data_IF_831229389402
#
_entry.id   IF_831229389402
#
_cell.length_a   1.000
_cell.length_b   1.000
_cell.length_c   1.000
_cell.angle_alpha   90.00
_cell.angle_beta   90.00
_cell.angle_gamma   90.00
#
_symmetry.space_group_name_H-M   'P 1'
#
loop_
_entity.id
_entity.type
_entity.pdbx_description
1 polymer ?
#
# COMPACT_ATOMS: atom_id res chain seq x y z
N UNK A 1 -15.92 -17.08 32.71
CA UNK A 1 -16.04 -16.84 31.27
C UNK A 1 -15.47 -17.38 30.75
N UNK A 2 -15.59 -17.86 29.47
CA UNK A 2 -14.47 -18.71 28.38
C UNK A 2 -13.48 -17.71 27.63
N UNK A 3 -12.54 -18.11 27.76
CA UNK A 3 -10.96 -16.81 26.68
C UNK A 3 -11.84 -16.51 25.55
N UNK A 4 -12.42 -17.19 24.39
CA UNK A 4 -13.05 -16.63 23.20
C UNK A 4 -14.25 -16.05 23.70
N UNK A 5 -15.20 -15.76 24.85
CA UNK A 5 -16.19 -14.60 25.09
C UNK A 5 -15.48 -13.74 25.49
N UNK A 6 -14.21 -14.01 26.18
CA UNK A 6 -13.76 -12.31 26.38
C UNK A 6 -13.10 -11.56 25.50
N UNK A 7 -12.45 -12.57 24.22
CA UNK A 7 -11.76 -11.77 22.66
C UNK A 7 -12.80 -11.55 22.35
N UNK A 8 -13.98 -12.06 22.09
CA UNK A 8 -15.69 -11.53 21.51
C UNK A 8 -15.46 -10.15 22.17
N UNK A 9 -15.39 -10.07 23.15
CA UNK A 9 -15.87 -8.92 24.05
C UNK A 9 -14.57 -7.50 23.57
N UNK A 10 -13.72 -8.21 23.80
CA UNK A 10 -12.38 -7.20 23.59
C UNK A 10 -12.79 -6.57 22.19
N UNK A 11 -12.53 -7.65 20.87
CA UNK A 11 -13.07 -7.44 19.49
C UNK A 11 -13.87 -6.26 18.99
N UNK A 12 -15.09 -6.96 19.85
CA UNK A 12 -16.48 -5.65 19.89
C UNK A 12 -16.17 -4.38 20.33
N UNK A 13 -15.44 -4.53 21.58
CA UNK A 13 -15.14 -2.97 21.96
C UNK A 13 -14.14 -2.14 21.38
N UNK A 14 -13.25 -3.00 20.39
CA UNK A 14 -12.05 -2.10 19.73
C UNK A 14 -12.57 -1.92 18.62
N UNK A 15 -13.81 -2.22 18.19
CA UNK A 15 -14.96 -2.13 16.73
C UNK A 15 -15.41 -0.65 17.10
N UNK A 16 -15.90 -0.59 18.22
CA UNK A 16 -16.78 0.40 19.17
C UNK A 16 -15.84 1.78 18.72
N UNK A 17 -14.70 1.82 19.13
CA UNK A 17 -13.38 2.84 19.45
C UNK A 17 -12.88 2.87 17.76
N UNK A 18 -13.69 2.69 16.90
CA UNK A 18 -12.91 2.44 15.22
C UNK A 18 -12.07 2.10 14.85
N UNK A 19 -11.47 0.94 15.43
CA UNK A 19 -10.51 0.15 14.92
C UNK A 19 -10.90 -1.00 14.30
N UNK A 20 -10.80 -1.53 13.38
CA UNK A 20 -11.39 -2.73 12.65
C UNK A 20 -9.57 -4.05 12.70
N UNK A 21 -9.55 -4.70 13.48
CA UNK A 21 -8.57 -5.41 13.99
C UNK A 21 -8.14 -6.66 12.85
N UNK A 22 -8.95 -6.94 12.05
CA UNK A 22 -8.73 -7.64 11.30
C UNK A 22 -8.09 -7.01 9.54
N UNK A 23 -8.60 -5.69 9.89
CA UNK A 23 -7.68 -4.92 8.78
C UNK A 23 -6.32 -4.89 9.53
N UNK A 24 -5.49 -4.41 10.47
CA UNK A 24 -4.51 -5.00 11.16
C UNK A 24 -3.83 -6.21 11.31
N UNK A 25 -4.78 -7.00 10.84
CA UNK A 25 -3.80 -8.53 10.66
C UNK A 25 -3.80 -8.92 9.36
N UNK A 26 -4.44 -8.51 8.56
CA UNK A 26 -4.74 -8.22 6.94
C UNK A 26 -3.21 -7.45 6.69
N UNK A 27 -2.72 -6.11 7.47
CA UNK A 27 -1.39 -5.59 7.06
C UNK A 27 -0.19 -6.67 7.37
N UNK A 28 -0.38 -6.78 8.56
CA UNK A 28 0.54 -8.12 8.67
C UNK A 28 0.95 -9.26 7.96
N UNK A 29 -0.19 -9.43 7.59
CA UNK A 29 0.31 -10.43 6.03
C UNK A 29 0.54 -9.95 4.93
N UNK A 30 0.02 -8.74 4.80
CA UNK A 30 1.07 -7.95 3.34
C UNK A 30 2.01 -7.71 3.85
N UNK A 31 2.37 -6.98 4.32
CA UNK A 31 4.07 -7.00 4.58
C UNK A 31 4.72 -8.13 4.59
N UNK A 32 4.17 -8.79 5.74
CA UNK A 32 4.81 -10.46 5.28
C UNK A 32 5.02 -11.20 4.09
N UNK A 33 4.27 -10.80 3.25
CA UNK A 33 4.39 -11.91 1.53
C UNK A 33 5.20 -10.52 0.76
N UNK A 34 5.01 -9.55 0.95
CA UNK A 34 6.01 -8.43 0.47
C UNK A 34 7.20 -8.76 1.20
N UNK A 35 7.64 -8.84 1.80
CA UNK A 35 9.02 -9.62 2.77
C UNK A 35 9.66 -10.79 2.05
N UNK A 36 8.82 -11.69 1.98
CA UNK A 36 8.88 -12.48 1.40
C UNK A 36 9.05 -12.61 -0.46
N UNK A 37 8.66 -11.95 -1.32
CA UNK A 37 8.51 -11.48 -2.10
C UNK A 37 10.14 -10.18 -2.88
N UNK A 38 10.56 -9.93 -1.51
CA UNK A 38 12.12 -8.80 -2.11
C UNK A 38 12.83 -10.14 -1.39
N UNK A 39 12.63 -10.93 -0.70
CA UNK A 39 14.08 -11.74 -0.27
C UNK A 39 14.03 -12.89 -1.72
N UNK A 40 13.16 -13.08 -2.49
CA UNK A 40 12.88 -13.97 -3.41
C UNK A 40 13.58 -13.46 -4.51
N UNK A 41 12.89 -11.98 -4.91
CA UNK A 41 13.61 -10.80 -6.15
C UNK A 41 15.10 -11.15 -5.96
N UNK A 42 15.84 -11.03 -4.50
CA UNK A 42 17.45 -11.00 -4.39
C UNK A 42 17.91 -12.11 -4.70
N UNK A 43 17.10 -13.13 -4.02
CA UNK A 43 17.82 -14.85 -4.51
C UNK A 43 17.41 -15.33 -5.59
N UNK A 44 16.82 -15.19 -6.07
CA UNK A 44 16.19 -15.57 -7.50
C UNK A 44 16.18 -17.39 -7.07
N UNK A 45 15.60 -17.77 -6.27
CA UNK A 45 15.47 -18.74 -5.74
C UNK A 45 14.29 -19.42 -6.51
N UNK A 46 14.20 -20.81 -6.46
CA UNK A 46 12.84 -21.82 -7.07
C UNK A 46 12.35 -22.39 -5.94
N UNK A 47 12.39 -22.20 -4.75
CA UNK A 47 11.65 -23.55 -3.48
C UNK A 47 11.05 -24.21 -3.97
N UNK A 48 11.28 -25.63 -3.46
CA UNK A 48 10.01 -26.48 -4.19
C UNK A 48 10.01 -26.81 -2.98
N UNK A 49 9.03 -27.35 -2.68
CA UNK A 49 8.00 -28.09 -0.91
C UNK A 49 7.23 -29.55 -1.61
N UNK A 50 7.76 -30.37 -0.97
CA UNK A 50 6.88 -32.03 -0.65
C UNK A 50 6.17 -31.82 0.37
N UNK A 51 4.95 -31.97 0.09
CA UNK A 51 3.90 -31.73 0.60
C UNK A 51 3.09 -33.54 0.60
N UNK A 52 2.76 -34.44 1.34
CA UNK A 52 2.79 -35.75 1.30
C UNK A 52 3.06 -36.59 0.18
N UNK A 53 4.15 -35.83 -0.49
CA UNK A 53 4.53 -36.85 -1.60
C UNK A 53 4.48 -36.12 -2.90
N UNK A 54 3.47 -34.73 -3.03
CA UNK A 54 3.37 -34.13 -4.33
C UNK A 54 4.54 -33.22 -4.10
N UNK A 55 5.21 -32.78 -5.25
CA UNK A 55 6.16 -31.98 -5.36
C UNK A 55 5.47 -30.53 -5.87
N UNK A 56 5.76 -29.47 -5.31
CA UNK A 56 5.31 -28.11 -5.68
C UNK A 56 6.22 -27.07 -5.44
N UNK A 57 6.18 -26.21 -6.54
CA UNK A 57 7.27 -25.01 -6.47
C UNK A 57 6.23 -23.09 -5.77
N UNK A 58 6.94 -23.23 -5.35
CA UNK A 58 6.31 -21.69 -4.49
C UNK A 58 6.86 -20.91 -5.44
N UNK A 59 7.38 -21.21 -6.44
CA UNK A 59 7.81 -19.55 -6.88
C UNK A 59 6.65 -19.02 -7.86
N UNK A 60 5.91 -19.44 -8.63
CA UNK A 60 4.29 -18.70 -9.11
C UNK A 60 4.00 -17.67 -7.91
N UNK A 61 3.47 -18.12 -6.49
CA UNK A 61 3.32 -17.57 -5.16
C UNK A 61 4.86 -16.27 -5.11
N UNK A 62 5.69 -16.70 -4.93
CA UNK A 62 6.30 -15.87 -4.28
C UNK A 62 6.96 -14.86 -5.18
N UNK A 63 7.10 -15.30 -6.77
CA UNK A 63 7.03 -14.16 -7.97
C UNK A 63 5.30 -13.27 -8.03
N UNK A 64 4.34 -13.17 -7.50
CA UNK A 64 3.23 -12.54 -7.39
C UNK A 64 3.35 -11.75 -6.45
N UNK A 65 4.30 -11.54 -5.25
CA UNK A 65 4.28 -11.17 -4.16
C UNK A 65 4.27 -9.11 -4.54
N UNK A 66 4.20 -8.78 -5.81
CA UNK A 66 3.98 -7.68 -5.71
C UNK A 66 2.45 -6.71 -5.97
N UNK A 67 1.28 -7.86 -5.86
CA UNK A 67 -0.08 -8.00 -6.11
C UNK A 67 -0.47 -7.25 -4.28
N UNK A 68 0.29 -8.00 -3.21
CA UNK A 68 0.38 -7.68 -1.90
C UNK A 68 0.48 -6.07 -1.67
N UNK A 69 1.36 -5.51 -2.76
CA UNK A 69 1.69 -3.41 -2.26
C UNK A 69 0.29 -3.41 -2.70
N UNK A 70 -0.22 -4.17 -4.07
CA UNK A 70 -1.51 -2.86 -4.56
C UNK A 70 -2.78 -3.42 -3.41
N UNK A 71 -2.67 -4.33 -2.55
CA UNK A 71 -3.40 -4.88 -1.68
C UNK A 71 -3.20 -3.71 -0.67
N UNK A 72 -2.42 -2.96 0.05
CA UNK A 72 -1.78 -2.36 1.02
C UNK A 72 -2.25 -0.77 0.71
N UNK A 73 -1.95 -0.66 -0.71
CA UNK A 73 -2.08 0.90 -1.22
C UNK A 73 -4.03 1.04 -1.41
N UNK A 74 -4.61 -0.18 -1.47
CA UNK A 74 -5.97 -0.49 -1.30
C UNK A 74 -6.51 -0.33 -0.15
N UNK A 75 -5.91 -0.72 0.79
CA UNK A 75 -6.38 -0.71 2.02
C UNK A 75 -5.90 0.81 2.74
N UNK A 76 -5.03 1.30 2.25
CA UNK A 76 -4.42 2.48 2.43
C UNK A 76 -5.84 3.58 2.51
N UNK A 77 -5.91 3.92 0.86
CA UNK A 77 -7.32 4.52 0.39
C UNK A 77 -8.16 3.91 1.16
N UNK A 78 -9.12 2.81 1.71
CA UNK A 78 -10.05 2.29 2.05
C UNK A 78 -9.70 3.07 3.81
N UNK A 79 -8.37 2.93 4.62
CA UNK A 79 -9.10 3.55 5.76
C UNK A 79 -8.27 4.81 6.03
N UNK A 80 -7.55 5.68 5.17
CA UNK A 80 -8.45 7.02 4.80
C UNK A 80 -9.22 7.61 4.75
N UNK A 81 -9.63 6.72 3.47
CA UNK A 81 -11.37 7.24 3.17
C UNK A 81 -12.24 7.00 4.54
N UNK A 82 -12.11 5.97 5.23
CA UNK A 82 -13.28 5.11 6.14
C UNK A 82 -13.87 6.38 6.95
N UNK A 83 -12.98 7.29 7.34
CA UNK A 83 -13.21 8.15 8.62
C UNK A 83 -14.98 9.57 7.54
N UNK A 84 -14.29 9.47 6.76
CA UNK A 84 -14.86 10.64 5.68
C UNK A 84 -16.34 9.99 5.46
N UNK A 85 -16.36 9.02 5.54
CA UNK A 85 -17.11 7.71 4.41
C UNK A 85 -18.45 7.78 5.79
N UNK A 86 -17.89 7.66 6.95
CA UNK A 86 -18.60 7.28 8.07
C UNK A 86 -19.24 8.85 8.32
N UNK A 87 -18.15 10.09 8.71
CA UNK A 87 -19.00 10.99 8.76
C UNK A 87 -19.68 12.07 8.24
N UNK A 88 -20.29 11.54 6.60
CA UNK A 88 -20.99 11.94 5.46
C UNK A 88 -21.86 10.86 5.83
N UNK A 89 -22.18 9.60 6.30
CA UNK A 89 -23.30 8.77 6.58
C UNK A 89 -24.23 9.03 8.11
N UNK A 90 -23.19 9.38 8.53
CA UNK A 90 -23.62 9.80 10.40
C UNK A 90 -23.93 11.93 10.23
N UNK A 91 -23.96 12.08 9.13
CA UNK A 91 -23.92 13.85 8.94
C UNK A 91 -22.65 14.54 9.94
N UNK A 92 -21.82 13.67 9.98
CA UNK A 92 -20.87 14.53 11.07
C UNK A 92 -19.80 15.22 10.00
N UNK A 93 -19.23 16.03 11.12
CA UNK A 93 -18.25 16.92 10.39
C UNK A 93 -17.11 16.51 10.08
N UNK A 94 -16.29 16.49 8.80
CA UNK A 94 -15.05 15.78 7.94
C UNK A 94 -13.84 15.86 8.90
N UNK A 95 -13.29 14.77 9.07
CA UNK A 95 -11.73 15.44 9.91
C UNK A 95 -11.05 16.31 10.05
N UNK A 96 -10.63 16.38 10.58
CA UNK A 96 -9.27 17.96 10.62
C UNK A 96 -8.35 17.18 9.62
N UNK A 97 -7.53 18.25 8.64
CA UNK A 97 -7.02 18.32 7.71
C UNK A 97 -5.52 18.45 8.47
N UNK A 98 -5.49 19.33 9.49
CA UNK A 98 -4.10 19.37 10.35
C UNK A 98 -3.64 18.08 11.10
N UNK A 99 -5.42 17.14 11.66
CA UNK A 99 -5.09 16.32 12.51
C UNK A 99 -4.43 14.60 12.00
N UNK A 100 -4.84 15.35 10.35
CA UNK A 100 -4.68 13.98 9.35
C UNK A 100 -3.23 13.83 9.08
N UNK A 101 -2.42 15.22 8.65
CA UNK A 101 -1.23 15.74 8.21
C UNK A 101 -0.33 14.92 9.80
N UNK A 102 -0.46 15.23 10.92
CA UNK A 102 0.32 15.16 11.94
C UNK A 102 0.46 13.40 11.96
N UNK A 103 -0.70 12.85 11.96
CA UNK A 103 -1.09 11.41 12.40
C UNK A 103 -0.69 10.44 11.27
N UNK A 104 -0.16 10.64 10.24
CA UNK A 104 0.61 10.24 8.90
C UNK A 104 1.87 10.85 9.29
N UNK A 105 2.57 12.06 8.92
CA UNK A 105 3.65 12.66 9.67
C UNK A 105 4.05 11.77 10.28
N UNK A 106 3.79 11.38 11.47
CA UNK A 106 4.25 11.03 12.68
C UNK A 106 4.12 9.15 12.83
N UNK A 107 3.48 8.87 11.67
CA UNK A 107 3.38 7.18 11.11
C UNK A 107 4.76 6.99 10.41
N UNK A 108 4.93 7.42 9.25
CA UNK A 108 5.95 7.32 8.05
C UNK A 108 7.00 7.61 8.62
N UNK A 109 7.39 9.21 8.49
CA UNK A 109 8.43 10.41 8.68
C UNK A 109 9.75 9.60 9.26
N UNK A 110 9.41 8.77 10.87
CA UNK A 110 10.32 8.89 11.68
C UNK A 110 11.10 6.93 10.90
N UNK A 111 10.20 6.29 10.88
CA UNK A 111 10.78 5.10 10.16
C UNK A 111 11.51 4.88 8.86
N UNK A 112 11.32 5.92 7.90
CA UNK A 112 11.30 5.92 6.34
C UNK A 112 12.39 6.40 6.60
N UNK A 113 13.06 7.80 7.27
CA UNK A 113 14.57 8.63 7.34
C UNK A 113 14.98 7.61 8.19
N UNK A 114 15.23 6.83 9.22
CA UNK A 114 15.93 5.53 9.64
C UNK A 114 16.41 4.57 8.91
N UNK A 115 15.47 3.99 7.96
CA UNK A 115 15.60 2.90 6.80
C UNK A 115 16.38 4.05 5.63
N UNK A 116 16.49 4.79 5.51
CA UNK A 116 17.18 5.63 5.06
C UNK A 116 18.86 6.04 5.20
N UNK A 117 18.90 6.63 6.27
CA UNK A 117 19.89 6.59 7.17
C UNK A 117 21.22 5.03 7.31
N UNK A 118 20.19 4.01 7.83
CA UNK A 118 20.82 2.81 7.90
C UNK A 118 20.89 2.29 6.22
N UNK A 119 20.37 2.56 5.46
CA UNK A 119 21.11 1.99 4.09
C UNK A 119 22.20 3.17 3.66
N UNK A 120 22.17 4.32 3.79
CA UNK A 120 23.01 5.08 3.13
C UNK A 120 24.34 4.54 4.09
N UNK A 121 24.49 4.70 5.64
CA UNK A 121 25.54 4.18 6.03
C UNK A 121 26.40 3.39 6.19
N UNK A 122 25.04 1.90 6.38
CA UNK A 122 25.73 0.46 6.17
C UNK A 122 26.14 -0.09 5.10
N UNK A 123 25.41 0.66 3.79
CA UNK A 123 25.09 -0.46 2.55
C UNK A 123 25.72 0.89 1.79
N UNK A 124 25.31 1.61 1.06
CA UNK A 124 25.78 2.42 0.32
C UNK A 124 26.79 3.34 0.15
N UNK A 125 27.41 3.73 1.38
CA UNK A 125 28.64 4.58 1.72
C UNK A 125 30.04 3.54 1.67
N UNK A 126 29.96 2.20 1.84
CA UNK A 126 30.51 1.29 2.75
C UNK A 126 30.74 0.48 1.05
N UNK A 127 29.80 0.29 0.52
CA UNK A 127 29.82 -0.39 -1.47
C UNK A 127 30.70 0.45 -1.76
N UNK A 128 30.56 2.19 -1.95
CA UNK A 128 31.27 2.63 -3.21
C UNK A 128 30.43 3.35 -3.60
N UNK A 129 28.78 3.11 -3.55
CA UNK A 129 27.31 3.14 -4.53
C UNK A 129 27.39 4.24 -4.83
N UNK A 130 27.92 5.15 -4.44
CA UNK A 130 28.24 6.95 -4.95
C UNK A 130 29.53 7.42 -5.17
N UNK A 131 30.49 6.69 -5.91
CA UNK A 131 31.76 6.82 -6.58
C UNK A 131 31.71 7.17 -8.37
N UNK A 132 31.89 7.56 -8.86
CA UNK A 132 32.28 7.68 -9.99
C UNK A 132 33.04 6.24 -10.61
N UNK A 133 33.01 5.97 -11.96
CA UNK A 133 34.00 5.00 -12.77
C UNK A 133 35.42 5.13 -11.97
N UNK A 134 36.20 5.91 -11.62
CA UNK A 134 37.34 6.42 -11.31
C UNK A 134 37.61 6.10 -9.86
N UNK A 135 36.53 5.83 -9.67
CA UNK A 135 36.89 5.23 -7.60
C UNK A 135 36.39 7.02 -6.67
N UNK A 136 36.47 7.80 -7.79
CA UNK A 136 36.32 9.07 -6.43
C UNK A 136 35.13 9.72 -6.33
N UNK A 137 34.70 9.85 -5.42
CA UNK A 137 33.54 9.76 -4.34
C UNK A 137 32.94 11.00 -5.17
N UNK A 138 31.19 10.66 -5.38
CA UNK A 138 30.85 11.99 -5.90
C UNK A 138 29.74 12.77 -5.12
N UNK A 139 29.99 13.71 -4.48
CA UNK A 139 29.09 13.97 -3.16
C UNK A 139 27.15 14.75 -3.97
N UNK A 140 27.85 15.32 -5.42
CA UNK A 140 26.49 15.73 -5.97
C UNK A 140 25.50 14.53 -6.33
N UNK A 141 25.87 13.14 -6.67
CA UNK A 141 24.85 12.08 -7.19
C UNK A 141 24.34 12.00 -5.78
N UNK A 142 24.97 11.53 -4.69
CA UNK A 142 24.71 11.60 -3.33
C UNK A 142 23.47 12.13 -3.00
N UNK A 143 23.86 13.96 -2.80
CA UNK A 143 23.28 14.68 -2.73
C UNK A 143 21.96 15.02 -3.39
N UNK A 144 21.96 15.18 -4.49
CA UNK A 144 20.75 14.98 -5.27
C UNK A 144 19.72 13.48 -4.61
N UNK A 145 20.25 12.53 -4.53
CA UNK A 145 19.56 11.35 -4.27
C UNK A 145 18.81 11.52 -3.15
N UNK A 146 20.13 11.45 -2.00
CA UNK A 146 18.62 11.86 -0.39
C UNK A 146 18.18 13.37 -0.37
N UNK A 147 18.33 14.14 -1.77
CA UNK A 147 17.22 15.12 -1.95
C UNK A 147 15.88 14.86 -2.50
N UNK A 148 15.82 13.78 -2.84
CA UNK A 148 15.22 13.12 -3.74
C UNK A 148 14.18 11.95 -2.53
N UNK A 149 15.20 11.44 -1.83
CA UNK A 149 14.60 10.93 -0.76
C UNK A 149 14.13 11.57 0.72
N UNK A 150 14.64 12.77 0.62
CA UNK A 150 13.81 13.47 2.08
C UNK A 150 12.84 14.44 1.55
N UNK A 151 12.38 14.58 0.44
CA UNK A 151 11.22 15.18 -0.30
C UNK A 151 10.11 13.79 -0.83
N UNK A 152 10.47 12.95 -0.52
CA UNK A 152 9.71 11.43 -1.18
C UNK A 152 9.02 11.71 -2.63
N UNK A 153 9.73 12.30 -3.26
CA UNK A 153 10.08 12.38 -4.48
C UNK A 153 11.02 11.58 -5.32
N UNK A 154 11.58 10.39 -4.99
CA UNK A 154 12.88 9.92 -5.91
C UNK A 154 11.65 9.14 -6.27
N UNK A 155 10.78 8.76 -6.54
CA UNK A 155 10.04 7.54 -7.57
C UNK A 155 10.08 8.83 -8.56
N UNK A 156 10.05 9.84 -8.69
CA UNK A 156 9.73 10.81 -9.99
C UNK A 156 10.89 11.07 -10.55
N UNK A 157 12.49 10.49 -10.49
CA UNK A 157 13.42 10.37 -10.88
C UNK A 157 14.72 9.18 -11.00
N UNK A 158 14.80 8.85 -12.24
CA UNK A 158 15.57 7.72 -12.57
C UNK A 158 16.97 7.47 -11.69
N UNK A 159 17.35 8.62 -11.15
CA UNK A 159 18.01 8.60 -10.66
C UNK A 159 18.52 8.06 -9.04
N UNK A 160 17.28 8.07 -8.35
CA UNK A 160 16.89 8.08 -7.62
C UNK A 160 16.23 7.62 -7.27
N UNK A 161 15.41 6.39 -7.93
CA UNK A 161 14.68 5.36 -7.75
C UNK A 161 15.43 4.20 -8.53
N UNK A 162 15.51 3.86 -9.76
CA UNK A 162 16.06 3.32 -10.27
C UNK A 162 17.89 2.81 -10.31
N UNK A 163 18.55 3.86 -10.52
CA UNK A 163 19.64 4.08 -10.03
C UNK A 163 20.43 4.17 -8.12
N UNK A 164 19.47 4.65 -7.64
CA UNK A 164 19.68 5.02 -5.87
C UNK A 164 20.02 3.45 -5.33
N UNK A 165 21.17 3.55 -4.89
CA UNK A 165 21.69 2.02 -3.66
C UNK A 165 20.91 2.16 -2.60
N UNK A 166 19.81 3.13 -2.41
CA UNK A 166 19.26 3.51 -1.31
C UNK A 166 17.46 2.29 -1.36
N UNK A 167 17.14 1.91 -0.27
CA UNK A 167 16.50 0.46 -0.77
C UNK A 167 15.05 1.18 -1.56
N UNK A 168 15.11 0.39 -2.51
CA UNK A 168 14.20 0.51 -3.78
C UNK A 168 12.55 0.39 -3.41
N UNK A 169 12.42 -0.65 -1.81
CA UNK A 169 11.15 -0.91 -1.61
C UNK A 169 10.50 0.20 -1.03
N UNK A 170 11.15 1.47 -1.13
CA UNK A 170 10.77 2.69 -0.07
C UNK A 170 9.77 3.72 -1.33
N UNK A 171 9.81 2.87 -2.62
CA UNK A 171 8.83 3.55 -3.42
C UNK A 171 7.34 3.88 -2.98
N UNK A 172 6.50 2.51 -2.43
CA UNK A 172 5.75 2.81 -2.16
C UNK A 172 5.21 3.49 -0.78
N UNK A 173 6.53 4.05 -0.01
CA UNK A 173 6.09 5.19 1.09
C UNK A 173 6.34 6.44 0.19
N UNK A 174 6.91 6.93 -1.15
CA UNK A 174 7.37 7.47 -1.25
C UNK A 174 5.71 8.17 -2.24
N UNK A 175 4.81 7.09 -2.80
CA UNK A 175 4.01 7.34 -3.24
C UNK A 175 2.43 7.61 -2.36
N UNK A 176 2.45 6.78 -1.18
CA UNK A 176 1.69 6.89 -0.17
C UNK A 176 2.11 8.27 0.23
N UNK A 177 2.85 9.11 0.58
CA UNK A 177 3.11 10.51 1.23
C UNK A 177 2.90 11.55 0.25
N UNK A 178 2.98 11.15 -1.43
CA UNK A 178 2.43 12.17 -2.22
C UNK A 178 0.78 11.72 -2.45
N UNK A 179 0.60 10.75 -2.97
CA UNK A 179 -1.10 10.90 -1.95
C UNK A 179 -1.32 11.42 -0.92
N UNK A 180 -0.92 11.68 0.25
CA UNK A 180 -1.77 11.90 1.79
C UNK A 180 -1.79 13.88 1.05
N UNK A 181 -0.36 14.50 0.38
CA UNK A 181 -0.47 15.21 -0.24
C UNK A 181 -2.06 16.10 -0.76
N UNK A 182 -2.32 15.26 -1.47
CA UNK A 182 -3.45 15.54 -2.39
C UNK A 182 -4.85 14.97 -1.71
N UNK A 183 -4.84 13.62 -0.92
CA UNK A 183 -5.64 13.20 0.20
C UNK A 183 -6.80 14.25 0.14
N UNK A 184 -6.62 15.46 1.27
CA UNK A 184 -7.83 15.98 1.96
C UNK A 184 -8.44 16.40 0.38
N UNK A 185 -8.11 16.91 -0.65
CA UNK A 185 -8.74 17.30 -1.70
C UNK A 185 -9.62 16.63 -2.32
N UNK A 186 -8.76 14.96 -2.65
CA UNK A 186 -9.44 14.30 -3.45
C UNK A 186 -11.11 13.81 -2.08
N UNK A 187 -10.61 13.73 -0.91
CA UNK A 187 -11.83 13.19 -0.18
C UNK A 187 -12.77 14.25 0.12
N UNK A 188 -12.63 15.59 -0.45
CA UNK A 188 -13.49 16.59 -0.55
C UNK A 188 -14.70 16.20 -1.48
N UNK A 189 -13.81 15.68 -2.81
CA UNK A 189 -14.23 15.57 -3.75
C UNK A 189 -14.98 14.57 -3.58
N UNK A 190 -14.53 13.42 -3.41
CA UNK A 190 -15.35 12.11 -3.38
C UNK A 190 -16.09 12.25 -2.87
N UNK A 191 -16.15 12.91 -1.59
CA UNK A 191 -17.46 13.11 -0.73
C UNK A 191 -18.52 13.85 -1.40
N UNK A 192 -18.32 14.86 -2.71
CA UNK A 192 -19.17 15.38 -2.79
C UNK A 192 -19.72 14.66 -4.17
N UNK A 193 -18.65 14.07 -5.01
CA UNK A 193 -19.36 13.43 -6.41
C UNK A 193 -18.59 12.32 -6.72
N UNK A 194 -19.14 11.43 -5.81
CA UNK A 194 -17.87 10.42 -5.61
C UNK A 194 -17.85 9.49 -7.22
N UNK A 195 -18.96 9.16 -7.72
CA UNK A 195 -18.93 8.46 -9.35
C UNK A 195 -18.18 9.40 -10.11
N UNK A 196 -18.15 11.02 -10.50
CA UNK A 196 -17.32 11.70 -11.09
C UNK A 196 -15.66 11.42 -10.85
N UNK A 197 -15.11 11.57 -9.28
CA UNK A 197 -13.89 11.46 -8.52
C UNK A 197 -13.63 10.15 -8.75
N UNK A 198 -14.42 8.91 -8.60
CA UNK A 198 -13.82 7.99 -8.81
C UNK A 198 -13.20 7.14 -10.39
N UNK A 199 -14.15 7.65 -11.23
CA UNK A 199 -14.16 7.74 -13.02
C UNK A 199 -13.40 8.69 -13.48
N UNK A 200 -12.68 9.61 -12.36
CA UNK A 200 -11.60 10.98 -12.99
C UNK A 200 -10.09 10.20 -12.41
N UNK A 201 -10.30 9.46 -11.41
CA UNK A 201 -8.87 8.77 -11.12
C UNK A 201 -8.50 7.15 -11.80
N UNK A 202 -9.90 6.97 -11.87
CA UNK A 202 -9.29 5.78 -13.25
C UNK A 202 -8.64 6.21 -14.42
N UNK A 203 -9.27 7.28 -15.39
CA UNK A 203 -9.26 7.48 -16.44
C UNK A 203 -7.50 8.43 -16.39
N UNK A 204 -7.33 8.74 -14.57
CA UNK A 204 -5.55 9.51 -14.52
C UNK A 204 -4.65 8.16 -14.82
N UNK A 205 -4.96 7.05 -14.19
CA UNK A 205 -4.47 6.05 -13.69
C UNK A 205 -4.35 5.05 -14.90
N UNK A 206 -5.51 4.78 -15.78
CA UNK A 206 -5.99 4.19 -17.18
C UNK A 206 -4.92 5.12 -18.13
N UNK A 207 -4.79 6.11 -18.37
CA UNK A 207 -4.50 6.81 -19.68
C UNK A 207 -2.66 7.03 -19.13
N UNK A 208 -2.60 7.27 -17.97
CA UNK A 208 -1.04 7.39 -17.50
C UNK A 208 -0.23 6.08 -17.80
N UNK A 209 -1.15 4.96 -17.71
CA UNK A 209 -0.45 3.57 -17.59
C UNK A 209 -0.12 3.37 -18.86
N UNK A 210 -1.37 3.90 -20.17
CA UNK A 210 -1.29 3.53 -21.32
C UNK A 210 -0.59 4.59 -22.23
N UNK A 211 -0.11 5.94 -21.76
CA UNK A 211 1.07 6.48 -21.66
C UNK A 211 2.13 5.92 -21.68
N UNK A 212 2.68 5.57 -20.54
CA UNK A 212 4.01 5.18 -20.05
C UNK A 212 4.18 3.75 -20.95
N UNK A 213 3.61 3.02 -21.04
CA UNK A 213 3.35 1.80 -22.11
C UNK A 213 4.19 1.86 -23.46
N UNK A 214 4.24 3.18 -24.24
CA UNK A 214 4.68 3.52 -25.20
C UNK A 214 6.15 4.09 -24.94
N UNK A 215 6.79 4.23 -23.87
CA UNK A 215 8.10 4.39 -23.51
C UNK A 215 9.11 3.03 -23.33
N UNK A 216 9.97 3.12 -23.84
CA UNK A 216 11.26 1.96 -23.38
C UNK A 216 11.63 1.26 -22.24
N UNK A 217 11.33 2.09 -20.78
CA UNK A 217 11.27 1.67 -19.82
C UNK A 217 10.34 2.03 -18.81
N UNK A 218 9.65 1.25 -18.78
CA UNK A 218 8.08 1.55 -17.69
C UNK A 218 7.67 1.31 -16.51
N UNK A 219 9.30 1.21 -15.99
CA UNK A 219 9.57 0.57 -14.60
C UNK A 219 9.08 1.83 -14.23
N UNK A 220 10.04 2.98 -13.72
CA UNK A 220 9.85 3.87 -12.99
C UNK A 220 8.46 4.66 -13.55
N UNK A 221 7.78 4.62 -14.27
CA UNK A 221 6.19 5.37 -14.16
C UNK A 221 5.39 4.54 -13.84
N UNK A 222 5.24 3.05 -13.50
CA UNK A 222 4.36 2.46 -13.71
C UNK A 222 4.38 2.37 -11.71
N UNK A 223 5.18 2.45 -11.22
CA UNK A 223 5.65 2.84 -9.97
C UNK A 223 5.77 4.28 -9.33
N UNK A 224 5.16 5.27 -10.03
CA UNK A 224 4.61 6.86 -9.41
C UNK A 224 3.04 6.42 -9.28
N UNK A 225 2.83 7.68 -8.18
CA UNK A 225 1.34 8.04 -7.89
C UNK A 225 0.16 8.10 -9.14
N UNK A 226 0.37 8.65 -10.09
CA UNK A 226 -0.64 8.47 -11.31
C UNK A 226 -1.20 7.31 -11.77
N UNK A 227 -0.30 6.08 -11.64
CA UNK A 227 -0.41 4.84 -11.95
C UNK A 227 -1.17 4.04 -10.61
N UNK A 228 -1.03 4.24 -9.71
CA UNK A 228 -1.55 3.74 -8.65
C UNK A 228 -3.16 4.51 -7.92
N UNK A 229 -3.13 5.83 -9.23
CA UNK A 229 -4.76 5.95 -8.78
C UNK A 229 -5.86 5.11 -8.36
N UNK A 230 -6.30 4.56 -9.22
CA UNK A 230 -6.95 3.52 -9.27
C UNK A 230 -7.13 2.45 -7.98
N UNK A 231 -6.31 2.18 -7.49
CA UNK A 231 -6.23 1.20 -6.43
C UNK A 231 -6.61 2.20 -5.28
N UNK A 232 -6.31 3.01 -4.91
CA UNK A 232 -6.47 4.34 -4.05
C UNK A 232 -7.74 4.26 -3.88
N UNK A 233 -8.83 4.69 -5.58
CA UNK A 233 -9.97 5.05 -5.45
C UNK A 233 -10.64 3.74 -5.69
N UNK A 234 -10.27 3.07 -5.48
CA UNK A 234 -11.14 1.49 -5.11
C UNK A 234 -10.82 1.10 -3.41
N UNK A 235 -10.11 1.10 -3.23
CA UNK A 235 -10.37 1.40 -1.74
C UNK A 235 -10.91 2.41 -0.74
N UNK A 236 -11.14 3.91 -1.55
CA UNK A 236 -12.04 4.95 -1.17
C UNK A 236 -13.53 4.26 -1.70
N UNK A 237 -13.80 3.73 -2.68
CA UNK A 237 -14.96 3.18 -3.07
C UNK A 237 -15.82 2.13 -1.84
N UNK A 238 -14.74 1.13 -1.39
CA UNK A 238 -15.10 -0.29 -1.00
C UNK A 238 -15.43 0.73 1.02
N UNK A 239 -14.63 2.03 1.11
CA UNK A 239 -14.82 2.32 2.34
C UNK A 239 -16.59 2.94 2.70
N UNK A 240 -17.09 3.75 1.20
CA UNK A 240 -18.09 3.89 1.12
C UNK A 240 -19.35 2.96 1.03
N UNK A 241 -19.18 2.41 0.32
CA UNK A 241 -19.74 0.51 0.47
C UNK A 241 -20.09 -0.26 1.31
N UNK A 242 -18.82 -0.19 2.56
CA UNK A 242 -18.98 -0.76 3.68
C UNK A 242 -19.58 0.07 4.76
N UNK A 243 -19.90 1.78 4.86
CA UNK A 243 -20.29 2.31 5.36
C UNK A 243 -22.46 2.24 5.27
N UNK A 244 -22.17 2.10 4.11
CA UNK A 244 -23.51 2.12 3.38
C UNK A 244 -24.08 0.83 3.68
N UNK A 245 -23.35 -0.37 3.96
CA UNK A 245 -23.87 -1.58 4.24
C UNK A 245 -23.75 -1.88 5.67
N UNK A 246 -23.01 -1.62 6.58
CA UNK A 246 -23.21 -1.48 7.96
C UNK A 246 -24.29 -0.90 8.26
N UNK A 247 -24.90 0.36 8.00
CA UNK A 247 -25.75 0.93 7.85
C UNK A 247 -27.09 -0.17 7.44
N UNK A 248 -27.29 -0.62 6.64
CA UNK A 248 -28.37 -1.20 6.16
C UNK A 248 -28.72 -2.82 6.72
N UNK A 249 -27.51 -3.32 7.42
CA UNK A 249 -27.61 -4.64 8.07
C UNK A 249 -27.14 -4.76 9.24
N UNK A 250 -28.32 -5.17 9.83
CA UNK A 250 -28.01 -5.80 11.53
C UNK A 250 -27.63 -6.67 10.94
N UNK A 251 -26.38 -6.95 12.23
CA UNK A 251 -25.58 -7.52 12.14
C UNK A 251 -26.31 -9.12 12.95
N UNK A 252 -26.37 -9.84 11.72
CA UNK A 252 -27.02 -10.73 11.98
C UNK A 252 -25.75 -12.22 11.43
N UNK A 253 -25.99 -13.65 12.00
CA UNK A 253 -25.01 -14.18 11.25
C UNK A 253 -24.97 -14.89 9.79
N UNK A 254 -25.67 -14.18 9.33
CA UNK A 254 -26.48 -14.50 7.95
C UNK A 254 -25.23 -13.59 7.23
N UNK A 255 -24.88 -12.57 7.41
CA UNK A 255 -24.18 -11.36 6.95
C UNK A 255 -22.86 -11.51 6.64
N UNK A 256 -22.39 -12.21 8.50
CA UNK A 256 -20.95 -12.55 8.68
C UNK A 256 -21.04 -13.80 7.74
N UNK A 257 -21.63 -14.53 7.50
CA UNK A 257 -21.70 -15.75 6.08
C UNK A 257 -21.61 -15.73 4.90
N UNK A 258 -22.07 -14.29 4.46
CA UNK A 258 -22.06 -14.14 3.59
C UNK A 258 -20.84 -13.39 2.74
N UNK A 259 -20.01 -12.61 3.95
CA UNK A 259 -18.84 -11.36 3.83
C UNK A 259 -17.74 -12.78 3.50
N UNK A 260 -17.79 -13.78 4.72
CA UNK A 260 -16.71 -14.90 4.45
C UNK A 260 -16.91 -16.07 3.12
N UNK A 261 -18.22 -15.85 2.80
CA UNK A 261 -18.10 -17.01 1.63
C UNK A 261 -17.91 -15.92 0.27
N UNK A 262 -17.93 -15.02 0.25
CA UNK A 262 -17.50 -14.14 -0.67
C UNK A 262 -15.98 -13.60 -0.82
N UNK A 263 -15.75 -14.16 0.62
CA UNK A 263 -13.43 -13.38 0.71
C UNK A 263 -13.01 -15.11 0.06
N UNK A 264 -13.48 -16.15 0.83
CA UNK A 264 -13.08 -17.48 0.47
C UNK A 264 -13.29 -17.48 -1.39
N UNK A 265 -13.99 -16.92 -2.16
CA UNK A 265 -14.26 -16.89 -3.24
C UNK A 265 -13.23 -16.07 -4.20
N UNK A 266 -12.89 -14.63 -3.39
CA UNK A 266 -12.45 -14.17 -3.63
C UNK A 266 -10.61 -14.44 -3.78
N UNK A 267 -10.47 -15.48 -2.58
CA UNK A 267 -9.12 -15.91 -2.13
C UNK A 267 -8.24 -17.03 -3.17
N UNK A 268 -9.67 -17.70 -3.36
CA UNK A 268 -9.96 -19.07 -4.19
C UNK A 268 -9.30 -18.87 -5.84
N UNK A 269 -10.21 -17.34 -6.08
CA UNK A 269 -9.40 -16.64 -7.63
C UNK A 269 -8.31 -16.04 -7.61
N UNK A 270 -8.32 -15.50 -6.59
CA UNK A 270 -6.85 -14.99 -6.75
C UNK A 270 -5.50 -16.01 -6.74
N UNK A 271 -5.98 -17.25 -6.04
CA UNK A 271 -5.07 -18.37 -5.88
C UNK A 271 -4.86 -19.03 -7.52
N UNK A 272 -6.12 -19.26 -8.03
CA UNK A 272 -5.81 -19.41 -9.65
C UNK A 272 -5.61 -18.83 -10.53
N UNK A 273 -5.69 -17.55 -10.34
CA UNK A 273 -5.07 -16.68 -11.44
C UNK A 273 -3.31 -16.56 -11.08
N UNK A 274 -2.64 -16.92 -9.72
CA UNK A 274 -1.67 -16.80 -9.69
C UNK A 274 -0.86 -18.34 -9.62
N UNK A 275 -1.77 -19.58 -10.05
CA UNK A 275 -1.15 -20.94 -10.55
C UNK A 275 -0.90 -21.04 -11.68
#
# INVERSE_FOLDING_TARGET
>A
MNRLTQNYQLYTQTERDGRLPALDGARALFVLFVGCYHIWQQSWLTPNISIFGYYTSLDPWLRSGYIWVDAMLLLSGFLLYLPHAEAAENGGKAPSIWQFYKKRLLRIVPSYYLCVLIMLIFVALPGGSYNNPDGTFNAWYMGRDLLAHATFTHTLFRFSYIGSPLNGSLWTLGVEMQFYLIFPLVARLFRKKPALCYAGMLAVAFGYRAWAATLPDTTLYFNQLPAQLDVYANGMALAGIYCAIKRRTKQDGWTHALFTGVLIVACCLIARLIS
#
